data_IF_165422336455
#
_entry.id   IF_165422336455
#
_cell.length_a   1.000
_cell.length_b   1.000
_cell.length_c   1.000
_cell.angle_alpha   90.00
_cell.angle_beta   90.00
_cell.angle_gamma   90.00
#
_symmetry.space_group_name_H-M   'P 1'
#
loop_
_entity.id
_entity.type
_entity.pdbx_description
1 polymer ?
#
# COMPACT_ATOMS: atom_id res chain seq x y z
N UNK A 1 49.48 -49.24 7.05
CA UNK A 1 49.01 -50.32 7.18
C UNK A 1 48.11 -50.71 6.65
N UNK A 2 47.44 -51.72 6.24
CA UNK A 2 46.22 -52.29 5.06
C UNK A 2 44.84 -52.28 5.94
N UNK A 3 44.26 -51.88 5.91
CA UNK A 3 42.67 -51.66 5.84
C UNK A 3 40.88 -51.81 5.67
N UNK A 4 41.16 -52.22 3.65
CA UNK A 4 39.67 -52.21 3.16
C UNK A 4 39.26 -53.35 3.79
N UNK A 5 37.68 -53.31 4.41
CA UNK A 5 36.67 -54.30 4.33
C UNK A 5 35.55 -53.78 3.78
N UNK A 6 34.98 -55.05 3.09
CA UNK A 6 33.90 -54.89 2.50
C UNK A 6 32.10 -55.74 2.85
N UNK A 7 31.25 -55.79 2.61
CA UNK A 7 30.05 -56.43 2.90
C UNK A 7 28.77 -55.77 2.36
N UNK A 8 28.14 -56.15 1.20
CA UNK A 8 28.06 -57.60 0.65
C UNK A 8 26.49 -57.80 0.88
N UNK A 9 25.35 -58.00 0.25
CA UNK A 9 24.11 -58.80 -0.29
C UNK A 9 23.10 -57.98 0.61
N UNK A 10 21.67 -58.48 0.73
CA UNK A 10 21.15 -59.33 -0.40
C UNK A 10 19.62 -58.76 -1.51
N UNK A 11 19.81 -59.79 -2.77
CA UNK A 11 18.67 -59.16 -3.27
C UNK A 11 17.06 -59.54 -2.31
N UNK A 12 16.27 -58.79 -3.42
CA UNK A 12 14.96 -59.51 -3.86
C UNK A 12 13.85 -59.47 -5.33
N UNK A 13 14.11 -59.94 -5.96
CA UNK A 13 13.84 -59.60 -7.79
C UNK A 13 12.38 -60.32 -8.41
N UNK A 14 11.52 -59.72 -8.79
CA UNK A 14 10.88 -60.66 -9.76
C UNK A 14 9.93 -59.11 -10.07
N UNK A 15 9.94 -59.16 -11.76
CA UNK A 15 9.84 -60.21 -12.65
C UNK A 15 7.90 -60.87 -12.32
N UNK A 16 7.32 -61.04 -13.38
CA UNK A 16 7.24 -61.58 -14.98
C UNK A 16 6.10 -60.52 -15.77
N UNK A 17 6.38 -60.01 -16.45
CA UNK A 17 5.79 -59.94 -17.98
C UNK A 17 4.02 -60.84 -18.20
N UNK A 18 3.84 -60.79 -18.67
CA UNK A 18 3.58 -60.20 -20.26
C UNK A 18 2.14 -60.05 -21.48
N UNK A 19 1.98 -59.74 -22.20
CA UNK A 19 1.33 -59.08 -23.51
C UNK A 19 -0.73 -58.93 -22.65
N UNK A 20 -1.55 -58.63 -23.69
CA UNK A 20 -1.79 -58.13 -24.73
C UNK A 20 -3.25 -58.26 -25.73
N UNK A 21 -3.76 -58.02 -26.46
CA UNK A 21 -3.74 -56.95 -27.13
C UNK A 21 -5.07 -56.76 -28.02
N UNK A 22 -5.34 -55.98 -29.23
CA UNK A 22 -5.79 -55.86 -30.52
C UNK A 22 -7.34 -55.45 -29.85
N UNK A 23 -7.80 -54.58 -31.40
CA UNK A 23 -9.14 -54.22 -31.66
C UNK A 23 -9.72 -53.43 -30.69
N UNK A 24 -10.92 -52.85 -30.98
CA UNK A 24 -10.99 -52.27 -32.53
C UNK A 24 -12.96 -50.76 -32.30
N UNK A 25 -12.57 -50.00 -33.36
CA UNK A 25 -14.00 -49.44 -34.17
C UNK A 25 -15.05 -48.50 -33.31
N UNK A 26 -14.38 -47.44 -34.32
CA UNK A 26 -15.94 -46.95 -34.84
C UNK A 26 -17.16 -46.30 -33.85
N UNK A 27 -17.39 -45.29 -33.68
CA UNK A 27 -18.60 -44.15 -33.73
C UNK A 27 -17.61 -42.82 -33.61
N UNK A 28 -18.53 -41.73 -34.66
CA UNK A 28 -19.50 -41.32 -35.09
C UNK A 28 -20.69 -41.50 -34.62
N UNK A 29 -21.42 -40.10 -33.87
CA UNK A 29 -22.28 -39.26 -34.43
C UNK A 29 -22.71 -37.42 -34.34
N UNK A 30 -22.64 -36.99 -35.56
CA UNK A 30 -22.69 -35.55 -35.60
C UNK A 30 -24.50 -35.69 -35.59
N UNK A 31 -25.29 -34.53 -35.32
CA UNK A 31 -26.25 -33.61 -36.03
C UNK A 31 -27.29 -32.89 -34.92
N UNK A 32 -27.09 -31.68 -35.47
CA UNK A 32 -28.78 -31.10 -35.61
C UNK A 32 -29.19 -30.19 -34.48
N UNK A 33 -28.93 -29.17 -33.95
CA UNK A 33 -30.01 -27.94 -33.81
C UNK A 33 -31.09 -28.33 -34.81
N UNK A 34 -32.66 -28.11 -34.66
CA UNK A 34 -32.44 -25.97 -34.47
C UNK A 34 -34.26 -25.48 -33.81
N UNK A 35 -34.13 -24.45 -32.70
CA UNK A 35 -35.62 -23.66 -32.39
C UNK A 35 -36.59 -24.35 -31.90
N UNK A 36 -37.43 -23.26 -31.44
CA UNK A 36 -38.20 -22.24 -31.36
C UNK A 36 -38.60 -21.83 -29.96
N UNK A 37 -39.18 -20.59 -29.73
CA UNK A 37 -39.49 -19.36 -30.18
C UNK A 37 -39.47 -18.34 -29.27
N UNK A 38 -39.70 -16.61 -29.25
CA UNK A 38 -40.30 -16.19 -30.17
C UNK A 38 -41.80 -15.61 -28.97
N UNK A 39 -41.63 -14.40 -28.51
CA UNK A 39 -43.27 -13.74 -27.94
C UNK A 39 -42.67 -12.03 -28.19
N UNK A 40 -43.78 -10.91 -28.81
CA UNK A 40 -43.32 -9.77 -29.17
C UNK A 40 -44.67 -8.98 -28.61
N UNK A 41 -44.22 -7.76 -27.43
CA UNK A 41 -45.00 -6.43 -27.85
C UNK A 41 -44.20 -5.21 -27.71
N UNK A 42 -44.08 -3.90 -27.73
CA UNK A 42 -44.48 -3.03 -29.04
C UNK A 42 -45.04 -1.91 -28.00
N UNK A 43 -45.41 -0.58 -28.32
CA UNK A 43 -45.92 0.29 -27.97
C UNK A 43 -44.80 1.22 -27.38
N UNK A 44 -44.83 2.20 -27.98
CA UNK A 44 -45.51 4.15 -28.31
C UNK A 44 -45.85 4.75 -27.28
N UNK A 45 -46.09 6.13 -27.28
CA UNK A 45 -45.12 6.57 -28.55
C UNK A 45 -45.40 8.75 -27.77
N UNK A 46 -43.97 9.27 -28.30
CA UNK A 46 -44.46 10.88 -28.43
C UNK A 46 -44.70 11.92 -27.34
N UNK A 47 -43.73 13.01 -27.65
CA UNK A 47 -44.33 14.32 -27.13
C UNK A 47 -43.83 14.78 -25.61
N UNK A 48 -43.91 15.58 -25.16
CA UNK A 48 -43.47 16.88 -25.75
C UNK A 48 -43.04 18.63 -25.38
N UNK A 49 -42.33 19.39 -25.31
CA UNK A 49 -42.02 20.75 -25.62
C UNK A 49 -42.72 21.59 -24.42
N UNK A 50 -42.09 22.59 -24.08
CA UNK A 50 -42.08 23.76 -23.66
C UNK A 50 -41.89 24.24 -22.18
N UNK A 51 -40.81 24.84 -21.56
CA UNK A 51 -40.66 26.27 -20.96
C UNK A 51 -41.25 26.34 -19.60
N UNK A 52 -40.11 27.09 -18.55
CA UNK A 52 -40.54 28.29 -18.23
C UNK A 52 -41.07 28.64 -16.36
N UNK A 53 -39.86 29.11 -16.02
CA UNK A 53 -40.54 30.14 -15.34
C UNK A 53 -41.28 29.94 -13.27
N UNK A 54 -40.42 30.71 -12.29
CA UNK A 54 -40.97 31.37 -10.82
C UNK A 54 -40.37 29.64 -9.83
N UNK A 55 -39.89 30.50 -9.03
CA UNK A 55 -39.90 31.29 -7.74
C UNK A 55 -40.61 31.91 -6.67
N UNK A 56 -40.80 32.48 -5.83
CA UNK A 56 -41.51 32.54 -4.37
C UNK A 56 -42.24 31.41 -3.49
N UNK A 57 -41.77 31.02 -2.37
CA UNK A 57 -41.07 32.27 -1.04
C UNK A 57 -41.71 31.49 0.28
N UNK A 58 -40.79 32.07 0.83
CA UNK A 58 -40.41 32.46 2.81
C UNK A 58 -41.12 31.92 3.80
N UNK A 59 -40.91 31.85 4.85
CA UNK A 59 -40.40 32.45 5.64
C UNK A 59 -39.17 31.84 6.42
N UNK A 60 -37.76 32.36 6.89
CA UNK A 60 -38.17 33.31 8.00
C UNK A 60 -38.15 33.55 9.81
N UNK A 61 -37.91 33.86 10.62
CA UNK A 61 -36.26 34.76 10.76
C UNK A 61 -35.04 34.40 12.03
N UNK A 62 -35.42 34.59 13.19
CA UNK A 62 -34.17 34.42 14.12
C UNK A 62 -33.67 33.39 15.14
N UNK A 63 -32.52 33.14 15.31
CA UNK A 63 -31.04 33.73 15.10
C UNK A 63 -30.14 33.93 16.03
N UNK A 64 -28.47 33.62 15.86
CA UNK A 64 -27.78 33.91 16.62
C UNK A 64 -26.59 34.25 16.14
N UNK A 65 -25.28 34.96 16.79
CA UNK A 65 -24.32 35.78 16.36
C UNK A 65 -22.89 35.14 16.42
N UNK A 66 -22.15 35.94 15.09
CA UNK A 66 -20.88 35.27 15.29
C UNK A 66 -19.74 33.97 14.90
N UNK A 67 -18.97 34.20 14.11
CA UNK A 67 -18.20 35.46 13.89
C UNK A 67 -17.92 34.64 12.41
N UNK A 68 -17.48 35.68 11.71
CA UNK A 68 -17.05 35.68 10.12
C UNK A 68 -15.29 35.66 10.07
N UNK A 69 -14.18 34.76 9.37
CA UNK A 69 -13.46 35.05 9.00
C UNK A 69 -13.33 35.83 7.34
N UNK A 70 -12.61 36.95 7.24
CA UNK A 70 -12.99 37.82 6.36
C UNK A 70 -11.47 37.52 5.34
N UNK A 71 -11.66 37.04 3.96
CA UNK A 71 -10.52 36.79 3.19
C UNK A 71 -10.28 38.15 2.45
N UNK A 72 -9.20 38.37 2.10
CA UNK A 72 -8.37 39.50 1.66
C UNK A 72 -7.94 39.51 0.12
N UNK A 73 -9.41 40.34 -0.58
CA UNK A 73 -9.14 40.23 -2.05
C UNK A 73 -8.08 41.29 -2.66
N UNK A 74 -7.76 41.32 -4.09
CA UNK A 74 -6.89 42.49 -4.23
C UNK A 74 -7.88 43.51 -5.22
N UNK A 75 -7.74 44.75 -4.52
CA UNK A 75 -7.77 45.87 -5.44
C UNK A 75 -5.98 46.99 -5.63
N UNK A 76 -5.98 46.91 -6.92
CA UNK A 76 -5.21 48.05 -7.51
C UNK A 76 -5.99 48.82 -7.85
N UNK A 77 -6.00 50.16 -7.81
CA UNK A 77 -6.61 51.43 -8.80
C UNK A 77 -6.24 52.87 -8.20
N UNK A 78 -5.76 53.60 -9.73
CA UNK A 78 -5.06 54.85 -9.69
C UNK A 78 -6.01 56.13 -9.64
N UNK A 79 -5.88 56.82 -8.55
CA UNK A 79 -6.19 58.31 -8.57
C UNK A 79 -5.27 59.17 -8.45
N UNK A 80 -5.12 60.09 -9.03
CA UNK A 80 -4.32 61.34 -9.48
C UNK A 80 -4.87 62.54 -8.95
N UNK A 81 -4.25 63.10 -8.45
CA UNK A 81 -4.28 64.32 -8.40
C UNK A 81 -5.54 64.84 -7.39
N UNK A 82 -5.17 65.50 -6.35
CA UNK A 82 -5.61 67.29 -5.96
C UNK A 82 -4.65 67.92 -4.90
N UNK A 83 -4.71 69.03 -4.50
CA UNK A 83 -3.80 69.75 -4.17
C UNK A 83 -3.85 70.03 -2.62
N UNK A 84 -2.56 70.35 -2.45
CA UNK A 84 -2.69 71.47 -0.94
C UNK A 84 -2.85 71.28 0.76
N UNK A 85 -1.69 70.74 0.99
CA UNK A 85 -1.57 70.68 2.56
C UNK A 85 -0.25 70.08 2.49
N UNK A 86 0.90 70.73 3.28
CA UNK A 86 2.30 70.65 3.96
C UNK A 86 2.41 70.05 4.87
N UNK A 87 1.62 68.55 5.01
CA UNK A 87 1.67 68.06 6.27
C UNK A 87 3.18 67.40 6.64
N UNK A 88 4.27 68.26 7.20
CA UNK A 88 5.56 68.16 7.59
C UNK A 88 5.81 66.58 7.51
N UNK A 89 6.41 65.78 6.91
CA UNK A 89 6.20 64.74 7.10
C UNK A 89 7.80 64.00 8.29
N UNK A 90 7.29 64.47 9.39
CA UNK A 90 7.76 64.39 11.13
C UNK A 90 8.64 62.65 10.75
N UNK A 91 10.08 62.66 10.61
CA UNK A 91 10.85 61.85 10.32
C UNK A 91 10.70 61.01 11.87
N UNK A 92 10.16 60.12 12.15
CA UNK A 92 9.68 59.18 13.44
C UNK A 92 10.73 59.50 14.15
N UNK A 93 11.07 60.20 15.70
CA UNK A 93 11.52 60.14 16.27
C UNK A 93 12.77 58.66 16.75
N UNK A 94 13.53 58.94 17.29
CA UNK A 94 14.63 57.96 17.35
C UNK A 94 14.33 56.89 17.89
N UNK A 95 13.26 56.68 19.00
CA UNK A 95 12.53 55.86 19.97
C UNK A 95 11.41 55.40 18.82
N UNK A 96 10.89 56.02 17.89
CA UNK A 96 9.73 55.28 17.07
C UNK A 96 10.56 54.37 16.23
N UNK A 97 11.44 54.44 15.28
CA UNK A 97 12.49 53.86 14.62
C UNK A 97 13.01 52.78 15.72
N UNK A 98 13.64 52.62 16.20
CA UNK A 98 14.04 52.21 17.19
C UNK A 98 12.74 51.26 17.61
N UNK A 99 11.47 51.59 17.98
CA UNK A 99 10.28 50.64 18.41
C UNK A 99 10.14 49.77 16.90
N UNK A 100 9.87 50.04 15.94
CA UNK A 100 9.49 49.74 14.58
C UNK A 100 10.38 48.61 14.32
N UNK A 101 11.97 49.11 14.18
CA UNK A 101 13.31 47.73 13.89
C UNK A 101 12.74 46.45 15.19
N UNK A 102 12.92 47.30 16.73
CA UNK A 102 12.55 45.65 17.26
C UNK A 102 11.20 45.13 17.20
N UNK A 103 10.52 45.15 16.83
CA UNK A 103 9.37 44.97 16.78
C UNK A 103 9.12 43.63 15.38
N UNK A 104 9.73 44.75 14.33
CA UNK A 104 10.62 43.94 13.05
C UNK A 104 11.42 42.34 13.55
N UNK A 105 12.19 43.11 14.05
CA UNK A 105 13.41 41.76 14.87
C UNK A 105 12.78 40.69 15.73
N UNK A 106 12.16 40.99 15.87
CA UNK A 106 11.14 40.10 17.09
C UNK A 106 10.18 39.33 16.49
N UNK A 107 9.36 39.76 15.14
CA UNK A 107 8.46 39.41 14.52
C UNK A 107 9.26 37.89 13.63
N UNK A 108 10.57 38.38 13.32
CA UNK A 108 11.62 37.53 12.07
C UNK A 108 12.07 36.15 13.33
N UNK A 109 12.32 36.64 14.75
CA UNK A 109 12.40 35.41 15.66
C UNK A 109 11.14 34.50 15.89
N UNK A 110 10.03 35.08 15.74
CA UNK A 110 8.85 34.08 16.25
C UNK A 110 8.59 33.33 14.62
N UNK A 111 9.04 34.05 13.98
CA UNK A 111 8.87 33.10 12.43
C UNK A 111 9.62 32.18 12.36
N UNK A 112 11.31 32.57 12.66
CA UNK A 112 12.22 31.19 12.90
C UNK A 112 12.06 30.11 13.97
N UNK A 113 11.06 30.51 14.88
CA UNK A 113 10.88 29.61 16.05
C UNK A 113 9.96 28.87 15.20
N UNK A 114 8.65 29.13 14.95
CA UNK A 114 7.59 28.62 14.28
C UNK A 114 8.32 27.56 12.72
N UNK A 115 8.92 27.96 11.78
CA UNK A 115 9.70 27.48 10.96
C UNK A 115 10.41 26.21 11.73
N UNK A 116 10.78 26.05 12.74
CA UNK A 116 11.62 25.57 13.43
C UNK A 116 10.88 24.24 14.20
N UNK A 117 9.69 24.81 14.77
CA UNK A 117 8.55 23.58 15.29
C UNK A 117 7.76 22.95 14.44
N UNK A 118 7.74 23.52 13.17
CA UNK A 118 6.82 23.10 11.77
C UNK A 118 7.76 21.81 11.51
N UNK A 119 9.30 21.89 11.14
CA UNK A 119 10.42 20.83 11.16
C UNK A 119 10.68 20.08 12.29
N UNK A 120 10.53 20.32 13.15
CA UNK A 120 10.43 19.30 14.39
C UNK A 120 8.97 18.56 14.43
N UNK A 121 8.02 19.43 14.13
CA UNK A 121 6.89 18.23 14.39
C UNK A 121 6.28 17.44 12.82
N UNK A 122 6.97 17.86 11.69
CA UNK A 122 7.16 17.08 10.84
C UNK A 122 7.75 15.61 11.07
N UNK A 123 9.59 15.69 11.76
CA UNK A 123 10.10 15.22 12.39
C UNK A 123 9.75 14.32 13.20
N UNK A 124 8.84 14.93 14.70
CA UNK A 124 8.83 14.33 14.98
C UNK A 124 7.51 13.36 14.65
N UNK A 125 6.14 13.68 14.01
CA UNK A 125 5.20 12.63 13.59
C UNK A 125 5.73 12.08 12.86
N UNK A 126 7.13 11.79 11.58
CA UNK A 126 7.47 10.54 11.30
C UNK A 126 8.26 10.12 12.25
N UNK A 127 8.64 10.16 13.78
CA UNK A 127 9.05 9.72 14.81
C UNK A 127 8.35 8.99 16.05
N UNK A 128 6.64 9.75 15.81
CA UNK A 128 5.68 9.37 16.65
C UNK A 128 5.12 7.84 16.45
N UNK A 129 5.82 7.03 14.72
CA UNK A 129 5.46 6.08 14.66
C UNK A 129 6.61 4.94 15.20
N UNK A 130 7.65 5.59 15.46
CA UNK A 130 8.62 4.93 16.46
C UNK A 130 7.99 4.47 17.98
N UNK A 131 7.13 5.01 18.82
CA UNK A 131 7.09 5.07 20.14
C UNK A 131 5.67 3.70 20.54
N UNK A 132 5.30 3.16 19.32
CA UNK A 132 4.24 1.81 19.29
C UNK A 132 5.20 0.66 19.69
N UNK A 133 6.01 0.80 20.71
CA UNK A 133 6.45 -0.01 22.03
C UNK A 133 6.69 0.17 23.27
N UNK A 134 5.99 0.82 24.21
CA UNK A 134 5.97 0.72 25.39
C UNK A 134 6.20 -0.27 26.11
N UNK A 135 7.74 -0.52 26.64
CA UNK A 135 8.15 -1.40 27.69
C UNK A 135 9.43 -0.94 28.22
N UNK A 136 9.60 -1.29 29.71
CA UNK A 136 10.73 -0.70 30.56
C UNK A 136 11.60 -1.57 30.18
N UNK A 137 12.68 -0.62 30.50
CA UNK A 137 13.84 -1.48 30.11
C UNK A 137 14.18 -2.67 31.43
N UNK A 138 13.61 -3.57 31.00
CA UNK A 138 14.37 -4.96 31.73
C UNK A 138 14.84 -5.83 31.22
N UNK A 139 16.44 -5.85 31.83
CA UNK A 139 17.73 -6.56 30.91
C UNK A 139 18.14 -6.61 29.46
N UNK A 140 19.35 -6.33 29.51
CA UNK A 140 20.00 -6.46 28.36
C UNK A 140 20.22 -7.43 27.53
N UNK A 141 18.85 -7.71 27.18
CA UNK A 141 18.59 -8.72 25.77
C UNK A 141 19.30 -8.45 25.01
N UNK A 142 20.23 -9.26 23.99
CA UNK A 142 20.84 -9.14 22.96
C UNK A 142 19.68 -9.02 21.57
N UNK A 143 19.54 -8.04 20.66
CA UNK A 143 18.32 -8.24 19.86
C UNK A 143 18.97 -9.57 19.07
N UNK A 144 17.65 -10.44 19.62
CA UNK A 144 17.65 -11.73 19.05
C UNK A 144 16.70 -11.58 17.52
N UNK A 145 18.04 -11.63 16.70
CA UNK A 145 17.30 -11.14 14.84
C UNK A 145 16.92 -13.09 14.86
N UNK A 146 15.82 -13.07 13.68
CA UNK A 146 15.41 -14.76 13.35
C UNK A 146 16.09 -14.53 12.38
N UNK A 147 17.14 -15.34 12.46
CA UNK A 147 18.39 -15.52 11.17
C UNK A 147 17.98 -17.16 11.12
N UNK A 148 16.68 -17.52 11.28
CA UNK A 148 16.12 -19.12 10.44
C UNK A 148 16.09 -19.17 9.04
N UNK A 149 16.29 -20.24 8.15
CA UNK A 149 15.93 -19.29 6.80
C UNK A 149 14.70 -19.56 6.32
N UNK A 150 13.96 -18.81 5.35
CA UNK A 150 12.50 -18.52 5.35
C UNK A 150 12.22 -19.73 4.54
N UNK A 151 11.87 -20.92 5.00
CA UNK A 151 11.21 -22.70 4.10
C UNK A 151 9.84 -22.25 3.95
N UNK A 152 9.66 -22.69 2.64
CA UNK A 152 8.55 -22.73 2.52
C UNK A 152 7.72 -24.31 3.22
N UNK A 153 6.20 -23.99 3.36
CA UNK A 153 5.44 -25.03 3.79
C UNK A 153 4.76 -26.17 2.77
N UNK A 154 4.53 -25.37 1.15
CA UNK A 154 4.02 -26.00 0.30
C UNK A 154 4.68 -25.66 -0.95
N UNK A 155 4.14 -25.96 -1.60
CA UNK A 155 4.86 -25.83 -3.16
C UNK A 155 4.41 -24.63 -3.92
N UNK A 156 3.41 -23.85 -3.14
CA UNK A 156 3.10 -22.37 -4.00
C UNK A 156 3.71 -21.25 -2.99
N UNK A 157 4.48 -21.93 -1.75
CA UNK A 157 5.20 -20.78 -1.07
C UNK A 157 6.75 -21.13 -1.90
N UNK A 158 7.08 -22.33 -1.75
CA UNK A 158 8.35 -22.40 -2.40
C UNK A 158 8.34 -21.48 -4.30
N UNK A 159 7.20 -21.75 -5.26
CA UNK A 159 7.32 -21.39 -6.09
C UNK A 159 7.28 -19.60 -6.58
N UNK A 160 6.80 -19.23 -5.05
CA UNK A 160 6.72 -17.86 -4.50
C UNK A 160 8.31 -17.09 -4.04
N UNK A 161 8.68 -17.95 -3.19
CA UNK A 161 10.45 -18.07 -2.83
C UNK A 161 11.10 -17.53 -4.36
N UNK A 162 11.21 -18.51 -5.30
CA UNK A 162 11.54 -18.51 -5.92
C UNK A 162 11.53 -17.40 -7.13
N UNK A 163 10.17 -17.07 -6.96
CA UNK A 163 9.27 -15.73 -8.05
C UNK A 163 10.78 -14.33 -7.40
N UNK A 164 10.30 -14.57 -6.17
CA UNK A 164 11.14 -13.34 -5.49
C UNK A 164 12.33 -13.17 -5.82
N UNK A 165 13.11 -14.04 -5.88
CA UNK A 165 14.53 -14.52 -6.03
C UNK A 165 15.08 -14.28 -7.55
N UNK A 166 14.13 -14.56 -8.42
CA UNK A 166 14.51 -14.56 -10.39
C UNK A 166 13.34 -13.68 -10.81
N UNK A 167 12.35 -12.67 -10.55
CA UNK A 167 11.72 -12.23 -11.25
C UNK A 167 11.69 -10.37 -10.92
N UNK A 168 11.49 -9.77 -11.28
CA UNK A 168 11.86 -8.35 -11.09
C UNK A 168 10.32 -7.67 -10.57
N UNK A 169 9.05 -8.44 -11.27
CA UNK A 169 7.45 -8.09 -10.73
C UNK A 169 6.70 -9.69 -10.65
N UNK A 170 6.29 -9.26 -9.38
CA UNK A 170 5.41 -10.57 -8.49
C UNK A 170 4.22 -10.08 -8.29
N UNK A 171 3.27 -10.91 -8.93
CA UNK A 171 1.96 -10.81 -8.17
C UNK A 171 2.02 -11.81 -7.84
N UNK A 172 1.00 -11.84 -6.49
CA UNK A 172 0.48 -13.05 -5.72
C UNK A 172 -0.74 -12.72 -5.29
N UNK A 173 -1.76 -13.55 -5.55
CA UNK A 173 -2.93 -13.69 -5.10
C UNK A 173 -3.64 -14.79 -4.54
N UNK A 174 -4.46 -14.56 -3.57
CA UNK A 174 -4.85 -15.62 -2.85
C UNK A 174 -5.50 -15.51 -1.17
N UNK A 175 -6.07 -15.99 -0.48
CA UNK A 175 -6.31 -15.73 0.57
C UNK A 175 -5.45 -15.36 1.70
N UNK A 176 -5.83 -14.91 3.16
CA UNK A 176 -5.81 -14.55 3.88
C UNK A 176 -4.69 -16.15 4.65
N UNK A 177 -3.61 -15.72 5.12
CA UNK A 177 -2.96 -17.09 5.81
C UNK A 177 -2.05 -17.91 4.78
N UNK A 178 -2.25 -17.57 3.33
CA UNK A 178 -1.10 -18.48 2.05
C UNK A 178 0.12 -17.90 2.93
N UNK A 179 0.50 -16.75 3.43
CA UNK A 179 1.54 -16.18 3.79
C UNK A 179 2.18 -15.14 3.02
N UNK A 180 1.53 -14.69 1.97
CA UNK A 180 1.93 -13.68 1.25
C UNK A 180 2.75 -12.38 1.38
N UNK A 181 2.11 -11.98 2.58
CA UNK A 181 2.92 -10.82 3.21
C UNK A 181 4.03 -10.85 4.36
N UNK A 182 3.63 -12.11 4.35
CA UNK A 182 5.19 -12.83 5.62
C UNK A 182 6.30 -13.28 4.48
N UNK A 183 6.11 -13.89 3.71
CA UNK A 183 7.42 -14.00 2.79
C UNK A 183 7.87 -12.94 2.22
N UNK A 184 6.91 -11.67 1.82
CA UNK A 184 7.83 -10.62 1.16
C UNK A 184 8.30 -9.90 1.93
N UNK A 185 7.93 -9.63 2.97
CA UNK A 185 8.85 -8.74 4.02
C UNK A 185 10.01 -9.59 4.58
N UNK A 186 10.04 -10.41 4.99
CA UNK A 186 11.34 -11.78 5.21
C UNK A 186 12.37 -11.09 3.94
N UNK A 187 11.68 -12.17 2.71
CA UNK A 187 12.86 -11.85 1.74
C UNK A 187 13.22 -10.25 1.34
N UNK A 188 12.76 -9.27 1.58
CA UNK A 188 12.91 -8.03 1.49
C UNK A 188 13.95 -7.47 2.80
N UNK A 189 13.85 -8.02 3.73
CA UNK A 189 14.90 -7.72 5.15
C UNK A 189 16.39 -8.75 4.94
N UNK A 190 15.97 -9.93 4.38
CA UNK A 190 17.07 -10.55 3.62
C UNK A 190 17.81 -9.99 2.75
N UNK A 191 16.77 -9.49 1.40
CA UNK A 191 18.47 -8.97 0.39
C UNK A 191 17.99 -7.51 1.28
N UNK A 192 18.33 -6.45 1.99
CA UNK A 192 18.48 -5.52 2.66
C UNK A 192 19.77 -5.90 3.63
N UNK A 193 19.90 -7.13 3.96
CA UNK A 193 20.57 -7.43 4.88
C UNK A 193 22.11 -8.06 4.58
N UNK A 194 22.06 -8.51 3.08
CA UNK A 194 23.10 -8.54 1.84
C UNK A 194 23.40 -7.65 1.13
N UNK A 195 22.58 -6.61 1.25
CA UNK A 195 23.31 -5.26 0.37
C UNK A 195 22.43 -5.65 -0.99
N UNK A 196 21.82 -6.66 -1.65
CA UNK A 196 20.93 -6.75 -2.93
C UNK A 196 20.33 -5.63 -3.08
N UNK A 197 19.87 -4.83 -2.41
CA UNK A 197 18.98 -3.93 -2.68
C UNK A 197 19.49 -2.59 -1.32
N UNK A 198 19.62 -1.44 -1.65
CA UNK A 198 19.59 -0.27 -0.72
C UNK A 198 18.58 0.12 0.04
N UNK A 199 17.18 -0.35 -0.50
CA UNK A 199 15.91 0.12 0.34
C UNK A 199 15.01 -0.83 0.63
N UNK A 200 14.24 -1.02 1.68
CA UNK A 200 12.76 -1.80 1.56
C UNK A 200 11.73 -0.24 1.30
N UNK A 201 10.70 -0.44 0.46
CA UNK A 201 9.17 -0.03 0.40
C UNK A 201 8.10 -0.38 0.41
N UNK A 202 7.73 -0.14 1.42
CA UNK A 202 6.15 -0.76 1.74
C UNK A 202 4.95 -0.17 1.93
N UNK A 203 3.97 -0.12 1.24
CA UNK A 203 2.92 0.44 0.41
C UNK A 203 1.92 -0.15 0.54
N UNK A 204 0.42 0.43 0.87
CA UNK A 204 -0.77 -0.41 1.62
C UNK A 204 -1.62 0.52 0.82
N UNK A 205 -2.46 0.67 0.21
CA UNK A 205 -4.11 1.54 -0.36
C UNK A 205 -4.38 1.68 1.38
N UNK A 206 -5.01 2.84 1.57
CA UNK A 206 -5.86 3.31 2.04
C UNK A 206 -7.26 3.13 2.04
N UNK A 207 -8.33 2.34 2.57
CA UNK A 207 -9.42 2.36 2.20
C UNK A 207 -10.18 3.42 3.91
N UNK A 208 -10.79 4.35 2.83
CA UNK A 208 -11.87 4.55 3.77
C UNK A 208 -12.63 3.69 4.29
N UNK A 209 -12.35 3.50 5.70
CA UNK A 209 -13.78 2.57 6.48
C UNK A 209 -15.20 3.49 6.36
N UNK A 210 -16.32 2.86 7.02
CA UNK A 210 -17.69 3.32 7.29
C UNK A 210 -17.42 4.71 8.15
N UNK A 211 -16.46 4.59 8.98
CA UNK A 211 -16.47 5.98 10.12
C UNK A 211 -14.74 6.15 8.79
N UNK A 212 -15.11 7.82 9.16
CA UNK A 212 -14.30 8.64 8.66
C UNK A 212 -12.96 8.62 9.64
N UNK A 213 -11.85 8.63 8.29
CA UNK A 213 -10.73 8.81 9.18
C UNK A 213 -10.33 9.98 10.19
N UNK A 214 -11.29 10.98 10.15
CA UNK A 214 -11.20 12.17 11.29
C UNK A 214 -11.33 11.99 12.57
N UNK A 215 -12.06 10.68 12.84
CA UNK A 215 -12.14 10.56 14.29
C UNK A 215 -11.00 10.14 15.78
N UNK A 216 -10.03 9.44 14.42
CA UNK A 216 -8.58 8.70 15.68
C UNK A 216 -7.91 10.43 15.92
N UNK A 217 -7.85 10.65 16.96
CA UNK A 217 -6.36 11.71 17.55
C UNK A 217 -5.48 10.99 17.22
N UNK A 218 -4.26 12.15 16.85
CA UNK A 218 -2.97 12.15 16.71
C UNK A 218 -2.72 12.29 14.84
N UNK A 219 -1.43 12.43 14.29
CA UNK A 219 -1.61 13.27 13.06
C UNK A 219 -1.53 12.02 11.88
N UNK A 220 -1.68 12.16 11.06
CA UNK A 220 -2.40 11.45 10.06
C UNK A 220 -0.84 9.47 9.60
N UNK A 221 0.41 9.95 9.80
CA UNK A 221 1.07 9.52 10.46
C UNK A 221 0.63 8.29 11.44
N UNK A 222 0.23 8.61 12.14
CA UNK A 222 -0.02 7.42 13.86
C UNK A 222 -1.33 7.01 13.28
N UNK A 223 -2.34 7.46 12.62
CA UNK A 223 -3.55 7.20 11.84
C UNK A 223 -3.44 6.04 11.54
N UNK A 224 -2.43 5.82 10.40
CA UNK A 224 -1.92 4.82 9.38
C UNK A 224 -0.65 3.39 10.10
N UNK A 225 -0.33 4.21 11.07
CA UNK A 225 0.23 3.11 12.01
C UNK A 225 -0.04 1.77 12.11
N UNK A 226 -1.16 1.57 12.61
CA UNK A 226 -1.81 -0.02 12.74
C UNK A 226 -2.27 -0.91 11.25
N UNK A 227 -2.35 -0.36 10.67
CA UNK A 227 -2.22 -0.79 9.07
C UNK A 227 -0.92 -1.57 8.40
N UNK A 228 0.11 -1.00 8.72
CA UNK A 228 1.42 -1.67 8.45
C UNK A 228 2.08 -2.48 9.58
N UNK A 229 0.89 -2.68 10.61
CA UNK A 229 1.64 -3.58 12.04
C UNK A 229 2.21 -4.67 12.03
N UNK A 230 1.39 -5.56 11.07
CA UNK A 230 1.80 -7.13 10.41
C UNK A 230 3.41 -6.64 9.84
N UNK A 231 3.59 -6.03 9.12
CA UNK A 231 4.79 -6.00 7.84
C UNK A 231 5.89 -5.27 9.04
N UNK A 232 5.87 -4.45 9.50
CA UNK A 232 6.52 -3.38 10.80
C UNK A 232 7.40 -4.57 11.84
N UNK A 233 6.54 -5.23 12.02
CA UNK A 233 6.78 -6.42 12.80
C UNK A 233 7.51 -7.71 12.57
N UNK A 234 7.03 -8.34 11.22
CA UNK A 234 7.86 -8.83 10.51
C UNK A 234 9.51 -8.69 10.05
N UNK A 235 9.58 -7.05 9.51
CA UNK A 235 10.70 -6.48 9.23
C UNK A 235 11.89 -5.82 10.85
N UNK A 236 10.90 -6.12 11.58
CA UNK A 236 11.70 -5.70 13.01
C UNK A 236 12.37 -7.29 13.38
N UNK A 237 11.55 -8.44 13.73
CA UNK A 237 11.93 -9.91 14.18
C UNK A 237 13.31 -10.44 12.91
N UNK A 238 13.28 -9.89 11.88
CA UNK A 238 14.57 -9.93 10.43
C UNK A 238 15.46 -9.04 10.93
N UNK A 239 15.27 -7.75 10.88
CA UNK A 239 16.37 -6.77 11.16
C UNK A 239 16.78 -6.60 12.49
N UNK A 240 16.11 -7.09 13.28
CA UNK A 240 16.53 -6.51 14.99
C UNK A 240 16.24 -5.22 14.67
N UNK A 241 15.67 -4.82 16.07
CA UNK A 241 15.28 -3.66 16.97
C UNK A 241 15.50 -2.43 16.52
N UNK A 242 16.90 -2.98 17.07
CA UNK A 242 17.84 -0.90 16.55
C UNK A 242 18.32 -1.07 15.19
N UNK A 243 18.26 -2.25 14.53
CA UNK A 243 18.53 -1.69 12.74
C UNK A 243 17.44 -1.17 12.15
N UNK A 244 16.06 -1.96 12.70
CA UNK A 244 14.86 -1.06 11.93
C UNK A 244 14.70 0.22 12.59
N UNK A 245 14.97 1.01 13.75
CA UNK A 245 15.07 1.78 14.50
C UNK A 245 16.26 3.04 13.50
N UNK A 246 17.73 2.08 12.98
CA UNK A 246 18.43 2.84 12.19
C UNK A 246 17.48 2.92 10.87
N UNK A 247 17.01 2.03 10.50
CA UNK A 247 17.01 2.41 8.80
C UNK A 247 15.85 2.98 8.21
N UNK A 248 14.60 3.38 9.42
CA UNK A 248 13.31 4.16 9.47
C UNK A 248 13.51 5.80 9.40
N UNK A 249 15.32 5.97 9.34
CA UNK A 249 15.03 7.55 10.43
C UNK A 249 14.94 8.04 8.88
N UNK A 250 14.42 9.50 8.68
CA UNK A 250 14.20 10.22 7.47
C UNK A 250 15.68 10.10 7.15
N UNK A 251 16.74 10.36 7.75
CA UNK A 251 17.97 10.76 6.93
C UNK A 251 18.66 9.49 6.26
N UNK A 252 18.11 8.42 6.68
CA UNK A 252 19.03 6.89 6.06
C UNK A 252 18.02 6.08 5.46
N UNK A 253 16.44 6.39 5.58
CA UNK A 253 16.17 5.63 4.31
C UNK A 253 15.65 4.74 3.62
N UNK A 254 16.37 3.72 4.73
CA UNK A 254 16.59 2.37 4.01
C UNK A 254 15.41 1.32 4.58
N UNK A 255 14.47 1.60 5.05
CA UNK A 255 13.14 0.94 5.00
C UNK A 255 12.04 2.37 5.31
N UNK A 256 11.12 2.57 4.45
CA UNK A 256 10.01 3.04 4.13
C UNK A 256 9.03 2.11 4.38
N UNK A 257 7.62 2.86 5.24
CA UNK A 257 6.22 2.27 5.61
C UNK A 257 5.46 3.41 5.35
N UNK A 258 4.69 3.86 4.12
CA UNK A 258 4.24 4.48 3.52
C UNK A 258 2.58 4.43 3.08
N UNK A 259 1.87 5.57 3.19
CA UNK A 259 0.66 4.81 2.56
C UNK A 259 0.71 4.94 1.06
N UNK A 260 -0.46 4.86 0.48
CA UNK A 260 -0.09 4.33 -1.30
C UNK A 260 -0.18 5.57 -2.03
N UNK A 261 -0.81 6.77 -1.52
CA UNK A 261 -0.78 8.18 -1.73
C UNK A 261 0.52 8.55 -2.10
N UNK A 262 1.56 8.31 -1.17
CA UNK A 262 3.16 8.91 -1.17
C UNK A 262 3.89 8.24 -2.70
N UNK A 263 3.67 6.84 -2.98
CA UNK A 263 4.40 6.72 -4.54
C UNK A 263 3.94 7.63 -5.19
N UNK A 264 3.24 8.69 -5.27
CA UNK A 264 2.87 9.50 -6.88
C UNK A 264 4.41 10.63 -6.18
N UNK A 265 4.37 10.71 -8.22
CA UNK A 265 5.77 11.57 -8.49
C UNK A 265 7.36 10.63 -7.98
N UNK A 266 7.20 9.73 -7.52
CA UNK A 266 8.76 8.69 -7.69
C UNK A 266 8.76 8.11 -8.36
N UNK A 267 9.71 7.41 -8.56
CA UNK A 267 10.40 6.31 -9.04
C UNK A 267 11.20 5.48 -8.20
N UNK A 268 11.50 3.93 -8.37
CA UNK A 268 11.76 3.12 -7.36
C UNK A 268 13.12 2.40 -7.83
N UNK A 269 14.19 2.88 -7.83
CA UNK A 269 15.36 2.26 -7.81
C UNK A 269 16.46 1.68 -6.51
N UNK A 270 17.42 0.16 -6.97
CA UNK A 270 17.49 -0.26 -5.75
C UNK A 270 16.81 -0.67 -4.82
N UNK A 271 16.02 -0.94 -5.15
CA UNK A 271 15.14 -1.35 -4.00
C UNK A 271 13.80 -2.40 -4.60
N UNK A 272 13.47 -3.52 -3.02
CA UNK A 272 12.51 -4.26 -2.89
C UNK A 272 11.33 -3.37 -2.57
N UNK A 273 10.12 -3.10 -3.37
CA UNK A 273 9.39 -2.49 -3.45
C UNK A 273 7.94 -3.72 -3.15
N UNK A 274 6.70 -3.28 -1.99
CA UNK A 274 5.66 -4.21 -1.42
C UNK A 274 4.91 -3.38 -1.65
N UNK A 275 3.95 -3.81 -2.32
CA UNK A 275 2.20 -3.39 -2.40
C UNK A 275 1.72 -4.57 -1.78
N UNK A 276 0.92 -4.44 -0.69
CA UNK A 276 0.18 -4.91 -0.05
C UNK A 276 -1.42 -4.58 0.11
N UNK A 277 -2.52 -5.62 -0.03
CA UNK A 277 -3.66 -5.49 -0.13
C UNK A 277 -4.36 -4.81 -1.92
N UNK A 278 -3.35 -5.10 -2.69
CA UNK A 278 -3.29 -4.54 -3.91
C UNK A 278 -4.53 -4.83 -4.69
N UNK A 279 -5.80 -5.30 -4.44
CA UNK A 279 -7.23 -5.84 -4.59
C UNK A 279 -7.96 -4.51 -4.36
N UNK A 280 -7.27 -3.60 -3.38
CA UNK A 280 -7.91 -2.21 -3.00
C UNK A 280 -7.17 -0.89 -3.95
N UNK A 281 -6.42 -1.19 -4.75
CA UNK A 281 -5.73 -0.29 -5.56
C UNK A 281 -6.60 -0.57 -7.04
N UNK A 282 -7.38 0.71 -7.34
CA UNK A 282 -7.80 0.24 -8.70
C UNK A 282 -7.27 0.53 -10.27
N UNK A 283 -7.38 -0.34 -11.35
CA UNK A 283 -6.64 0.11 -12.66
C UNK A 283 -6.13 1.03 -13.02
N UNK A 284 -6.28 2.51 -12.61
CA UNK A 284 -5.88 3.47 -12.82
C UNK A 284 -4.38 3.73 -11.94
N UNK A 285 -4.97 3.16 -10.72
CA UNK A 285 -4.01 3.70 -9.32
C UNK A 285 -2.53 2.71 -10.00
N UNK A 286 -3.13 1.19 -10.17
CA UNK A 286 -1.81 0.16 -10.53
C UNK A 286 -0.97 0.82 -12.07
N UNK A 287 -1.63 1.16 -12.45
CA UNK A 287 -1.15 1.88 -13.57
C UNK A 287 -0.27 2.99 -13.15
N UNK A 288 -0.92 3.93 -12.85
CA UNK A 288 0.38 4.78 -12.00
C UNK A 288 1.32 4.46 -11.19
N UNK A 289 1.02 3.38 -10.47
CA UNK A 289 2.37 2.86 -9.26
C UNK A 289 3.36 1.57 -10.53
N UNK A 290 2.95 1.07 -11.27
CA UNK A 290 3.76 -0.02 -12.25
C UNK A 290 4.53 0.82 -13.46
N UNK A 291 4.29 2.20 -13.25
CA UNK A 291 4.89 3.38 -14.37
C UNK A 291 5.87 4.53 -13.67
N UNK A 292 6.22 3.58 -12.42
CA UNK A 292 7.62 4.25 -11.45
C UNK A 292 8.81 2.84 -11.12
N UNK A 293 8.50 2.05 -11.67
CA UNK A 293 10.07 0.62 -11.86
C UNK A 293 11.11 1.38 -12.56
N UNK A 294 12.12 1.50 -11.74
CA UNK A 294 13.56 1.99 -12.29
C UNK A 294 14.06 1.30 -12.03
N UNK A 295 15.42 1.07 -12.30
CA UNK A 295 16.75 0.57 -12.24
C UNK A 295 16.84 -0.38 -11.00
N UNK A 296 17.04 -2.03 -10.95
CA UNK A 296 17.58 -2.84 -10.01
C UNK A 296 16.34 -2.82 -9.16
N UNK A 297 14.95 -3.09 -9.40
CA UNK A 297 14.05 -3.09 -8.68
C UNK A 297 13.24 -4.32 -8.21
N UNK A 298 12.96 -4.79 -7.56
CA UNK A 298 12.08 -5.88 -7.22
C UNK A 298 10.97 -5.97 -6.27
N UNK A 299 9.73 -5.63 -7.64
CA UNK A 299 8.11 -5.23 -7.55
C UNK A 299 7.40 -6.45 -6.55
N UNK A 300 6.74 -6.53 -5.74
CA UNK A 300 6.19 -7.92 -5.15
C UNK A 300 4.60 -7.38 -4.50
N UNK A 301 3.76 -7.27 -5.28
CA UNK A 301 2.13 -6.64 -5.82
C UNK A 301 1.09 -8.42 -4.58
N UNK A 302 1.14 -8.08 -3.52
CA UNK A 302 0.27 -9.42 -2.79
C UNK A 302 -1.27 -8.56 -2.41
N UNK A 303 -1.87 -9.64 -2.85
CA UNK A 303 -3.68 -9.40 -2.17
C UNK A 303 -4.48 -10.47 -2.48
N UNK A 304 -5.95 -10.46 -2.72
CA UNK A 304 -6.98 -11.07 -2.87
C UNK A 304 -7.65 -10.90 -3.57
N UNK A 305 -8.23 -11.14 -4.64
CA UNK A 305 -9.29 -11.01 -5.62
C UNK A 305 -10.17 -11.25 -5.20
N UNK A 306 -10.87 -11.78 -4.26
CA UNK A 306 -12.37 -12.37 -3.27
C UNK A 306 -12.53 -10.97 -2.25
N UNK A 307 -11.62 -10.80 -1.95
CA UNK A 307 -11.79 -9.49 -0.52
C UNK A 307 -11.50 -8.27 -1.15
N UNK A 308 -12.24 -7.64 -2.36
CA UNK A 308 -12.29 -6.54 -2.97
C UNK A 308 -13.34 -5.30 -2.37
N UNK A 309 -12.39 -4.71 -1.62
CA UNK A 309 -13.53 -3.70 -0.99
C UNK A 309 -14.00 -2.38 -1.85
N UNK A 310 -13.52 -2.32 -3.20
CA UNK A 310 -13.83 -0.89 -4.05
C UNK A 310 -15.24 -0.87 -3.80
N UNK A 311 -15.86 0.36 -4.68
CA UNK A 311 -16.82 0.81 -4.92
C UNK A 311 -17.63 0.11 -5.89
N UNK A 312 -19.00 0.01 -6.09
CA UNK A 312 -19.57 -0.84 -7.30
C UNK A 312 -19.38 -1.01 -8.00
N UNK A 313 -18.78 -1.48 -9.39
CA UNK A 313 -18.55 -0.86 -10.72
C UNK A 313 -16.76 -0.47 -10.85
N UNK A 314 -16.54 0.16 -10.00
CA UNK A 314 -15.00 0.05 -10.00
C UNK A 314 -13.75 -1.11 -9.95
N UNK A 315 -13.25 -1.29 -11.39
CA UNK A 315 -12.44 -2.64 -11.58
C UNK A 315 -10.98 -2.40 -10.54
N UNK A 316 -10.68 -3.80 -9.71
CA UNK A 316 -9.75 -3.93 -8.84
C UNK A 316 -8.43 -4.27 -10.27
N UNK A 317 -7.34 -3.25 -9.81
CA UNK A 317 -6.28 -3.34 -10.33
C UNK A 317 -5.36 -4.31 -10.46
N UNK A 318 -5.56 -5.38 -9.17
CA UNK A 318 -4.64 -6.19 -8.88
C UNK A 318 -5.49 -7.34 -10.21
N UNK A 319 -6.50 -7.18 -10.35
CA UNK A 319 -7.52 -8.45 -11.18
C UNK A 319 -7.18 -7.53 -12.90
N UNK A 320 -6.96 -6.46 -12.84
CA UNK A 320 -6.67 -5.80 -14.43
C UNK A 320 -5.49 -6.23 -14.86
N UNK A 321 -5.07 -6.07 -13.73
CA UNK A 321 -3.08 -6.42 -14.17
C UNK A 321 -3.03 -7.85 -13.94
N UNK A 322 -3.67 -9.31 -13.22
CA UNK A 322 -3.64 -10.24 -13.63
C UNK A 322 -4.47 -10.72 -14.80
N UNK A 323 -4.89 -10.17 -15.70
CA UNK A 323 -5.57 -9.75 -16.73
C UNK A 323 -4.75 -9.47 -18.49
N UNK A 324 -3.91 -8.40 -18.24
CA UNK A 324 -2.87 -7.77 -19.14
C UNK A 324 -1.64 -7.78 -18.87
N UNK A 325 -0.44 -8.82 -17.94
CA UNK A 325 0.27 -9.68 -17.81
C UNK A 325 0.18 -11.14 -18.06
N UNK A 326 0.94 -11.57 -18.64
CA UNK A 326 1.20 -13.07 -18.75
C UNK A 326 2.72 -13.35 -17.93
N UNK A 327 3.22 -14.58 -17.85
CA UNK A 327 4.40 -14.94 -16.98
C UNK A 327 5.62 -15.50 -18.06
N UNK A 328 6.79 -14.32 -17.29
CA UNK A 328 7.66 -14.12 -18.62
C UNK A 328 9.02 -14.22 -17.70
N UNK A 329 10.19 -13.94 -18.45
CA UNK A 329 11.46 -14.10 -17.54
C UNK A 329 10.95 -13.25 -16.17
N UNK A 330 10.45 -11.88 -16.16
CA UNK A 330 10.92 -11.18 -15.46
C UNK A 330 9.64 -10.76 -14.92
N UNK A 331 8.73 -11.49 -14.87
CA UNK A 331 7.44 -11.20 -14.69
C UNK A 331 6.59 -12.53 -14.23
N UNK A 332 6.46 -12.69 -12.79
CA UNK A 332 5.93 -14.27 -11.78
C UNK A 332 4.54 -14.04 -11.40
N UNK A 333 3.22 -14.78 -11.71
CA UNK A 333 1.99 -14.66 -11.41
C UNK A 333 1.83 -16.02 -10.30
N UNK A 334 1.89 -16.03 -8.83
CA UNK A 334 1.88 -16.71 -8.26
C UNK A 334 -0.11 -16.60 -7.66
N UNK A 335 -0.63 -17.56 -7.82
CA UNK A 335 -2.23 -17.73 -7.35
C UNK A 335 -1.98 -19.00 -6.24
N UNK A 336 -1.90 -18.62 -4.91
CA UNK A 336 -2.67 -19.79 -3.95
C UNK A 336 -4.04 -19.63 -3.91
N UNK A 337 -4.15 -21.15 -3.40
CA UNK A 337 -5.47 -21.75 -3.40
C UNK A 337 -5.68 -22.23 -1.37
N UNK A 338 -7.28 -22.39 -1.37
CA UNK A 338 -7.29 -22.89 -0.15
C UNK A 338 -6.40 -23.50 0.51
N UNK A 339 -6.03 -24.52 -0.21
CA UNK A 339 -5.19 -25.97 0.87
C UNK A 339 -3.85 -25.46 0.75
N UNK A 340 -2.96 -23.81 0.46
CA UNK A 340 -2.41 -23.25 0.54
C UNK A 340 -1.90 -22.74 1.58
N UNK A 341 -2.95 -22.44 2.63
CA UNK A 341 -3.23 -21.38 3.87
C UNK A 341 -2.60 -22.21 4.68
N UNK A 342 -1.56 -22.23 5.41
CA UNK A 342 -0.90 -22.72 6.36
C UNK A 342 -1.66 -22.20 7.94
N UNK A 343 -2.90 -22.60 8.26
CA UNK A 343 -3.19 -22.24 9.38
C UNK A 343 -3.17 -23.31 10.58
N UNK A 344 -3.26 -22.86 11.96
CA UNK A 344 -2.67 -23.79 12.60
C UNK A 344 -4.21 -24.56 12.84
N UNK A 345 -4.40 -25.85 13.54
CA UNK A 345 -5.52 -26.60 13.64
C UNK A 345 -6.27 -26.21 14.20
N UNK A 346 -5.87 -25.64 15.31
CA UNK A 346 -7.11 -24.73 16.65
C UNK A 346 -7.64 -23.59 15.33
N UNK A 347 -7.37 -22.72 14.42
CA UNK A 347 -7.92 -22.36 13.53
C UNK A 347 -8.75 -22.34 12.72
N UNK A 348 -8.10 -23.60 12.00
CA UNK A 348 -8.93 -24.91 11.02
C UNK A 348 -10.60 -25.27 11.81
N UNK A 349 -10.11 -25.97 12.71
CA UNK A 349 -11.22 -26.32 13.50
C UNK A 349 -12.26 -24.67 13.98
N UNK A 350 -11.67 -23.80 13.98
CA UNK A 350 -12.83 -21.96 14.42
C UNK A 350 -13.43 -21.96 13.11
N UNK A 351 -12.66 -21.94 11.82
CA UNK A 351 -13.32 -21.72 10.67
C UNK A 351 -14.42 -22.75 10.20
N UNK A 352 -14.10 -23.97 9.96
CA UNK A 352 -14.55 -25.35 10.20
C UNK A 352 -16.46 -24.95 11.07
N UNK A 353 -16.17 -24.28 12.38
CA UNK A 353 -17.63 -24.28 12.85
C UNK A 353 -18.19 -22.39 12.95
N UNK A 354 -17.87 -21.71 12.17
CA UNK A 354 -18.52 -20.80 11.16
C UNK A 354 -18.88 -20.64 9.49
N UNK A 355 -18.32 -21.59 9.17
CA UNK A 355 -18.72 -22.37 7.41
C UNK A 355 -19.86 -23.11 7.94
#
# INVERSE_FOLDING_TARGET
MVGSCTGRLNKYLTRINQRGGISSGFAIFTAKNPQSTTTQSVNDALSGVVRLTGASSQPAVPGLKGSQTSSVSKHNRALSSDAGNETNCKVPSMGRQKAVIKARREAKRVLRRDSRSHKQREEESVTSLVQMSGVESIGMARDCRDNSPIAARNEAQEHYLNAIEKKQLIFATGEAGCGKTYISAAKAAEALIHKDVDRIIVTRPVLQADEDLGFLPGDISEKFAPYFRPVYDILVRRLGSSFMQYCLRPEIGKVEIAPFAYMRGRTFENAVVILDEAQNVTAAQMKMFLTRLGENVTVIVNGDITQCDLPRGVQSGLSDALARFEEDEMIGIIRFGKQDCVRSALCQRTLNAYD
#
